data_IF_483130741594
#
_entry.id   IF_483130741594
#
_cell.length_a   1.000
_cell.length_b   1.000
_cell.length_c   1.000
_cell.angle_alpha   90.00
_cell.angle_beta   90.00
_cell.angle_gamma   90.00
#
_symmetry.space_group_name_H-M   'P 1'
#
loop_
_entity.id
_entity.type
_entity.pdbx_description
1 polymer ?
#
# COMPACT_ATOMS: atom_id res chain seq x y z
N UNK A 1 11.53 14.05 -23.00
CA UNK A 1 11.70 12.83 -22.70
C UNK A 1 12.18 12.16 -21.52
N UNK A 2 12.55 12.67 -20.83
CA UNK A 2 12.99 12.63 -18.77
C UNK A 2 11.35 12.14 -18.40
N UNK A 3 10.67 13.05 -18.77
CA UNK A 3 9.29 12.78 -18.24
C UNK A 3 8.68 11.81 -18.12
N UNK A 4 8.42 10.75 -19.63
CA UNK A 4 8.23 9.83 -20.09
C UNK A 4 8.85 8.37 -19.53
N UNK A 5 9.76 8.70 -18.63
CA UNK A 5 10.52 7.36 -17.79
C UNK A 5 9.72 7.00 -16.81
N UNK A 6 9.60 7.96 -15.68
CA UNK A 6 8.41 7.26 -14.76
C UNK A 6 7.49 6.38 -14.97
N UNK A 7 7.02 6.59 -16.21
CA UNK A 7 5.17 6.27 -16.57
C UNK A 7 5.67 4.73 -17.29
N UNK A 8 7.00 4.66 -17.70
CA UNK A 8 7.75 3.60 -18.21
C UNK A 8 8.27 2.74 -17.77
N UNK A 9 8.94 2.95 -16.75
CA UNK A 9 9.30 2.52 -15.23
C UNK A 9 8.16 1.38 -14.11
N UNK A 10 7.18 2.63 -14.69
CA UNK A 10 5.97 1.96 -13.65
C UNK A 10 5.02 1.29 -14.40
N UNK A 11 4.83 0.93 -15.67
CA UNK A 11 4.22 0.30 -16.82
C UNK A 11 5.17 -1.30 -16.50
N UNK A 12 6.71 -0.83 -16.40
CA UNK A 12 6.73 -2.50 -16.31
C UNK A 12 6.76 -2.90 -15.45
N UNK A 13 7.12 -2.41 -14.07
CA UNK A 13 6.86 -2.54 -12.89
C UNK A 13 5.50 -3.63 -12.30
N UNK A 14 4.19 -2.89 -13.55
CA UNK A 14 3.17 -3.49 -13.18
C UNK A 14 3.05 -4.31 -14.34
N UNK A 15 3.63 -4.53 -15.23
CA UNK A 15 3.54 -6.19 -16.51
C UNK A 15 4.46 -6.93 -15.43
N UNK A 16 4.98 -6.62 -15.00
CA UNK A 16 5.91 -7.87 -14.20
C UNK A 16 5.07 -8.09 -12.40
N UNK A 17 4.50 -7.50 -11.95
CA UNK A 17 3.10 -8.09 -11.23
C UNK A 17 1.75 -8.88 -11.58
N UNK A 18 1.68 -8.57 -13.38
CA UNK A 18 0.92 -9.36 -13.66
C UNK A 18 0.78 -10.92 -13.63
N UNK A 19 2.13 -11.06 -13.71
CA UNK A 19 3.08 -12.87 -13.44
C UNK A 19 3.04 -13.05 -11.99
N UNK A 20 2.81 -12.34 -11.18
CA UNK A 20 3.07 -12.62 -9.85
C UNK A 20 1.65 -12.85 -9.47
N UNK A 21 1.80 -14.56 -8.83
CA UNK A 21 0.45 -15.52 -8.64
C UNK A 21 -0.34 -14.97 -7.55
N UNK A 22 -0.09 -14.87 -6.89
CA UNK A 22 -0.65 -14.23 -5.46
C UNK A 22 -1.59 -12.46 -5.63
N UNK A 23 -1.52 -12.22 -6.91
CA UNK A 23 -2.05 -10.72 -7.07
C UNK A 23 -3.44 -11.43 -7.79
N UNK A 24 -3.28 -12.26 -8.42
CA UNK A 24 -4.56 -13.06 -9.14
C UNK A 24 -5.69 -13.43 -8.84
N UNK A 25 -5.14 -13.89 -7.73
CA UNK A 25 -5.61 -14.65 -6.25
C UNK A 25 -6.76 -13.34 -5.68
N UNK A 26 -6.52 -11.99 -5.94
CA UNK A 26 -7.15 -11.15 -5.14
C UNK A 26 -8.08 -10.46 -6.35
N UNK A 27 -9.36 -10.71 -6.33
CA UNK A 27 -10.22 -9.94 -7.14
C UNK A 27 -10.22 -8.63 -6.99
N UNK A 28 -10.12 -7.47 -6.24
CA UNK A 28 -10.47 -5.98 -6.31
C UNK A 28 -8.78 -5.91 -6.26
N UNK A 29 -7.70 -6.22 -5.85
CA UNK A 29 -6.18 -6.23 -6.05
C UNK A 29 -6.13 -6.20 -7.31
N UNK A 30 -6.40 -7.50 -8.18
CA UNK A 30 -6.09 -7.56 -9.58
C UNK A 30 -6.99 -6.64 -10.22
N UNK A 31 -8.14 -6.17 -9.99
CA UNK A 31 -8.87 -5.04 -11.09
C UNK A 31 -7.70 -3.82 -10.56
N UNK A 32 -7.62 -3.16 -9.06
CA UNK A 32 -6.49 -1.87 -8.87
C UNK A 32 -5.59 -1.94 -9.79
N UNK A 33 -4.64 -3.07 -10.46
CA UNK A 33 -3.96 -3.34 -10.79
C UNK A 33 -3.90 -3.04 -12.36
N UNK A 34 -5.12 -3.54 -12.92
CA UNK A 34 -6.17 -3.56 -14.28
C UNK A 34 -6.02 -1.84 -14.50
N UNK A 35 -6.87 -1.59 -13.66
CA UNK A 35 -7.01 0.00 -13.46
C UNK A 35 -5.63 1.18 -13.64
N UNK A 36 -4.94 0.81 -12.50
CA UNK A 36 -3.25 1.33 -12.40
C UNK A 36 -2.58 1.42 -13.74
N UNK A 37 -2.62 0.92 -14.06
CA UNK A 37 -1.82 -0.14 -15.92
C UNK A 37 -2.84 1.24 -16.73
N UNK A 38 -3.94 0.85 -17.17
CA UNK A 38 -4.47 1.81 -17.97
C UNK A 38 -4.60 2.87 -17.85
N UNK A 39 -3.96 3.49 -16.40
CA UNK A 39 -3.99 4.83 -16.46
C UNK A 39 -2.64 5.46 -16.84
N UNK A 40 -1.72 4.36 -16.42
CA UNK A 40 -0.23 4.26 -16.96
C UNK A 40 -0.21 4.59 -18.68
N UNK A 41 -0.88 3.80 -18.95
CA UNK A 41 -0.49 3.19 -20.54
C UNK A 41 -1.44 4.86 -21.55
N UNK A 42 -2.44 5.42 -20.79
CA UNK A 42 -2.83 6.73 -21.00
C UNK A 42 -2.03 8.14 -21.26
N UNK A 43 -1.25 7.90 -19.65
CA UNK A 43 -0.37 9.04 -19.65
C UNK A 43 0.63 8.45 -20.79
N UNK A 44 1.16 6.98 -20.91
CA UNK A 44 2.22 6.95 -21.89
C UNK A 44 2.02 7.59 -23.42
N UNK A 45 0.15 7.33 -24.05
CA UNK A 45 0.01 7.32 -24.82
C UNK A 45 -0.46 8.71 -25.25
N UNK A 46 -0.54 9.91 -23.86
CA UNK A 46 -0.80 10.98 -24.64
C UNK A 46 0.33 11.69 -24.39
N UNK A 47 1.72 11.41 -24.50
CA UNK A 47 2.95 12.35 -24.66
C UNK A 47 3.13 12.10 -26.35
N UNK A 48 2.56 10.59 -27.08
CA UNK A 48 2.81 10.48 -28.32
C UNK A 48 2.09 11.14 -29.41
N UNK A 49 1.04 11.75 -28.73
CA UNK A 49 0.32 12.86 -29.41
C UNK A 49 -0.46 12.55 -31.02
N UNK A 50 -1.02 11.36 -31.05
CA UNK A 50 -1.53 10.74 -31.99
C UNK A 50 -2.58 11.61 -32.84
N UNK A 51 -2.89 13.01 -32.50
CA UNK A 51 -3.90 14.07 -33.19
C UNK A 51 -5.80 13.93 -31.90
N UNK A 52 -5.04 12.91 -30.88
CA UNK A 52 -6.56 12.39 -30.27
C UNK A 52 -6.34 12.69 -28.85
N UNK A 53 -5.47 13.87 -28.72
CA UNK A 53 -5.56 14.55 -27.21
C UNK A 53 -6.87 14.78 -26.09
N UNK A 54 -7.26 15.46 -26.66
CA UNK A 54 -8.77 15.18 -25.58
C UNK A 54 -9.74 13.97 -25.44
N UNK A 55 -9.45 12.75 -26.19
CA UNK A 55 -9.47 11.48 -26.37
C UNK A 55 -9.00 10.92 -24.93
N UNK A 56 -7.63 10.93 -25.50
CA UNK A 56 -6.97 10.19 -24.13
C UNK A 56 -7.01 10.69 -23.43
N UNK A 57 -6.68 11.74 -22.74
CA UNK A 57 -6.64 12.85 -21.79
C UNK A 57 -8.11 11.91 -20.81
N UNK A 58 -9.25 11.79 -21.60
CA UNK A 58 -10.84 11.52 -21.34
C UNK A 58 -10.74 10.55 -20.80
N UNK A 59 -9.78 9.31 -21.51
CA UNK A 59 -9.49 7.92 -21.48
C UNK A 59 -8.50 7.84 -19.66
N UNK A 60 -7.85 8.52 -19.56
CA UNK A 60 -7.11 8.75 -18.32
C UNK A 60 -7.90 9.16 -17.43
N UNK A 61 -8.63 10.16 -17.46
CA UNK A 61 -9.83 10.25 -16.06
C UNK A 61 -10.97 9.02 -15.83
N UNK A 62 -11.29 8.56 -16.78
CA UNK A 62 -11.82 7.34 -16.79
C UNK A 62 -11.20 6.15 -15.97
N UNK A 63 -10.00 6.31 -16.20
CA UNK A 63 -9.03 5.13 -16.10
C UNK A 63 -8.52 5.60 -14.61
N UNK A 64 -8.81 6.45 -13.72
CA UNK A 64 -8.30 7.88 -12.41
C UNK A 64 -9.50 7.00 -12.05
N UNK A 65 -10.68 7.39 -12.55
CA UNK A 65 -11.85 6.94 -11.84
C UNK A 65 -11.89 5.19 -11.46
N UNK A 66 -11.93 4.49 -12.23
CA UNK A 66 -11.75 2.82 -12.13
C UNK A 66 -10.13 2.76 -10.88
N UNK A 67 -9.58 3.49 -11.15
CA UNK A 67 -8.23 3.31 -9.91
C UNK A 67 -8.81 4.04 -8.79
N UNK A 68 -9.29 4.74 -8.77
CA UNK A 68 -9.92 5.32 -7.09
C UNK A 68 -10.94 4.27 -6.47
N UNK A 69 -11.89 4.20 -7.44
CA UNK A 69 -12.86 2.77 -6.61
C UNK A 69 -11.93 1.51 -6.30
N UNK A 70 -11.32 0.89 -7.37
CA UNK A 70 -10.07 -0.31 -6.72
C UNK A 70 -9.92 -0.04 -5.53
N UNK A 71 -8.64 0.94 -5.63
CA UNK A 71 -8.11 1.80 -4.42
C UNK A 71 -9.09 1.22 -2.84
N UNK A 72 -10.39 2.10 -3.30
CA UNK A 72 -11.41 1.98 -1.78
C UNK A 72 -12.08 0.75 -1.92
N UNK A 73 -12.39 0.04 -2.86
CA UNK A 73 -12.74 -1.54 -2.52
C UNK A 73 -11.72 -2.40 -1.64
N UNK A 74 -10.14 -2.24 -2.29
CA UNK A 74 -9.01 -3.38 -2.06
C UNK A 74 -9.35 -2.54 -0.35
N UNK A 75 -8.94 -1.41 -0.39
CA UNK A 75 -8.82 -0.74 1.15
C UNK A 75 -9.94 -1.68 1.99
N UNK A 76 -11.15 -1.39 1.56
CA UNK A 76 -12.48 -2.21 2.57
C UNK A 76 -12.39 -3.61 2.48
N UNK A 77 -11.77 -4.04 1.77
CA UNK A 77 -11.41 -5.96 1.90
C UNK A 77 -9.89 -6.05 3.09
N UNK A 78 -9.38 -5.37 2.69
CA UNK A 78 -7.93 -5.12 3.84
C UNK A 78 -8.58 -5.01 4.97
N UNK A 79 -9.53 -3.99 5.78
CA UNK A 79 -10.07 -3.28 6.54
C UNK A 79 -11.08 -4.54 7.24
N UNK A 80 -11.43 -5.39 6.38
CA UNK A 80 -12.76 -6.03 6.64
C UNK A 80 -14.27 -5.75 7.08
N UNK A 81 -14.38 -4.34 6.22
CA UNK A 81 -15.84 -3.24 6.00
C UNK A 81 -16.08 -3.64 4.67
N UNK A 82 -16.18 -4.11 4.38
CA UNK A 82 -17.40 -4.37 3.03
C UNK A 82 -18.44 -4.10 3.17
N UNK A 83 -19.01 -4.18 4.21
CA UNK A 83 -20.62 -3.53 4.55
C UNK A 83 -20.46 -1.87 4.21
N UNK A 84 -19.85 -1.04 4.37
CA UNK A 84 -19.85 0.47 4.58
C UNK A 84 -19.67 0.62 3.03
N UNK A 85 -18.72 0.15 2.24
CA UNK A 85 -18.31 0.56 0.32
C UNK A 85 -19.03 -0.90 -0.16
N UNK A 86 -20.19 -0.61 -0.14
CA UNK A 86 -20.97 -1.39 -1.44
C UNK A 86 -20.53 -1.59 -1.99
N UNK A 87 -19.97 -3.14 -3.05
CA UNK A 87 -18.84 -2.93 -4.30
C UNK A 87 -20.23 -2.56 -5.71
N UNK A 88 -21.30 -3.14 -5.45
CA UNK A 88 -22.57 -2.66 -6.65
C UNK A 88 -22.58 -1.00 -6.57
N UNK A 89 -23.01 -0.45 -5.64
CA UNK A 89 -23.20 0.95 -5.39
C UNK A 89 -21.76 1.69 -5.96
N UNK A 90 -21.02 1.45 -5.66
CA UNK A 90 -19.44 2.29 -5.84
C UNK A 90 -18.81 2.25 -7.45
N UNK A 91 -19.23 0.65 -7.69
CA UNK A 91 -18.73 0.65 -9.06
C UNK A 91 -19.84 1.24 -10.08
N UNK A 92 -21.44 1.31 -10.07
CA UNK A 92 -22.59 2.29 -10.50
C UNK A 92 -21.76 3.83 -10.45
N UNK A 93 -21.77 4.20 -9.67
CA UNK A 93 -21.13 5.66 -9.18
C UNK A 93 -20.17 6.03 -10.40
N UNK A 94 -18.93 4.91 -9.94
CA UNK A 94 -17.45 4.91 -10.66
C UNK A 94 -18.35 4.96 -12.31
N UNK A 95 -19.12 4.20 -13.06
CA UNK A 95 -19.67 3.77 -14.32
C UNK A 95 -20.15 5.26 -14.62
N UNK A 96 -20.78 5.64 -14.00
CA UNK A 96 -22.02 6.70 -14.37
C UNK A 96 -21.41 7.99 -14.41
N UNK A 97 -19.90 8.71 -13.67
CA UNK A 97 -18.47 9.07 -13.67
C UNK A 97 -18.08 9.11 -14.79
N UNK A 98 -17.74 8.10 -15.12
CA UNK A 98 -16.93 7.80 -16.20
C UNK A 98 -17.95 7.92 -17.43
N UNK A 99 -18.54 7.46 -17.59
CA UNK A 99 -19.24 7.62 -18.94
C UNK A 99 -19.87 8.91 -19.08
N UNK A 100 -20.28 9.90 -18.14
CA UNK A 100 -20.25 11.37 -17.85
C UNK A 100 -19.03 11.96 -18.66
N UNK A 101 -17.78 11.35 -18.12
CA UNK A 101 -16.15 12.06 -18.26
C UNK A 101 -16.09 11.96 -19.98
N UNK A 102 -16.59 10.37 -20.31
CA UNK A 102 -16.38 10.26 -21.60
C UNK A 102 -17.07 10.64 -22.69
N UNK A 103 -18.41 10.80 -22.44
CA UNK A 103 -19.53 11.31 -23.50
C UNK A 103 -20.20 12.93 -23.37
N UNK A 104 -19.58 13.53 -22.39
CA UNK A 104 -19.61 15.39 -22.28
C UNK A 104 -18.79 15.96 -22.08
N UNK A 105 -18.85 17.20 -22.38
CA UNK A 105 -17.67 17.93 -22.27
C UNK A 105 -18.12 19.02 -20.81
N UNK A 106 -19.08 18.65 -20.31
CA UNK A 106 -19.18 19.81 -18.71
C UNK A 106 -18.26 18.51 -17.66
N UNK A 107 -17.92 17.84 -17.97
CA UNK A 107 -16.75 17.76 -16.83
C UNK A 107 -15.18 18.26 -17.20
N UNK A 108 -15.02 17.91 -18.70
CA UNK A 108 -13.93 18.13 -18.98
C UNK A 108 -14.01 18.92 -20.35
N UNK A 109 -13.63 20.05 -20.65
CA UNK A 109 -14.02 20.92 -21.63
C UNK A 109 -13.04 20.66 -22.59
N UNK A 110 -11.26 20.97 -22.06
CA UNK A 110 -10.88 21.29 -23.24
C UNK A 110 -9.34 20.85 -22.32
N UNK A 111 -8.29 20.28 -23.11
CA UNK A 111 -7.21 20.70 -22.99
C UNK A 111 -5.89 21.80 -23.03
N UNK A 112 -5.02 21.95 -22.67
CA UNK A 112 -3.84 22.81 -22.43
C UNK A 112 -2.62 21.86 -22.45
N UNK A 113 -1.75 22.19 -23.24
CA UNK A 113 -0.32 21.45 -23.80
C UNK A 113 0.70 22.71 -22.65
N UNK A 114 1.17 21.69 -21.94
CA UNK A 114 2.16 22.49 -21.16
C UNK A 114 3.74 22.33 -21.46
N UNK A 115 4.98 23.38 -21.05
CA UNK A 115 6.31 23.18 -21.78
C UNK A 115 6.85 21.98 -21.69
N UNK A 116 6.81 21.21 -21.08
CA UNK A 116 6.84 19.88 -20.76
C UNK A 116 6.30 18.57 -21.66
N UNK A 117 5.79 18.82 -22.63
CA UNK A 117 4.76 18.42 -23.20
C UNK A 117 3.53 17.68 -22.96
N UNK A 118 3.02 17.40 -21.69
CA UNK A 118 1.79 16.73 -21.37
C UNK A 118 0.92 17.88 -21.40
N UNK A 119 -0.14 17.04 -21.02
CA UNK A 119 -1.65 17.44 -21.38
C UNK A 119 -2.10 17.69 -19.84
N UNK A 120 -2.55 19.15 -19.70
CA UNK A 120 -3.45 19.40 -18.61
C UNK A 120 -4.46 19.96 -18.86
N UNK A 121 -5.49 19.54 -17.99
CA UNK A 121 -7.32 19.76 -18.63
C UNK A 121 -7.15 21.02 -18.47
N UNK A 122 -8.43 21.48 -19.48
CA UNK A 122 -9.29 22.67 -18.77
C UNK A 122 -10.75 21.86 -18.03
N UNK A 123 -10.98 22.80 -16.92
CA UNK A 123 -12.04 21.80 -16.13
C UNK A 123 -13.55 22.50 -16.88
N UNK A 124 -14.31 21.75 -16.89
CA UNK A 124 -15.74 22.00 -17.00
C UNK A 124 -16.33 22.56 -16.17
N UNK A 125 -17.43 22.75 -15.77
CA UNK A 125 -18.56 23.63 -14.80
C UNK A 125 -18.61 22.90 -14.20
N UNK A 126 -18.78 20.77 -14.64
CA UNK A 126 -19.12 20.12 -13.63
C UNK A 126 -18.00 19.20 -12.79
N UNK A 127 -17.01 19.88 -13.11
CA UNK A 127 -15.30 19.01 -13.02
C UNK A 127 -15.49 18.90 -10.90
N UNK A 128 -15.96 19.63 -10.55
CA UNK A 128 -16.37 19.75 -9.33
C UNK A 128 -16.57 18.11 -8.55
N UNK A 129 -17.32 17.55 -9.31
CA UNK A 129 -17.72 16.06 -9.14
C UNK A 129 -16.96 15.15 -9.11
N UNK A 130 -15.75 15.35 -10.32
CA UNK A 130 -15.05 14.20 -9.87
C UNK A 130 -13.67 14.43 -8.83
N UNK A 131 -13.71 16.14 -8.42
CA UNK A 131 -13.13 16.10 -7.00
C UNK A 131 -13.86 15.36 -6.15
N UNK A 132 -15.14 16.13 -6.23
CA UNK A 132 -15.31 15.45 -4.42
C UNK A 132 -15.44 13.92 -4.82
N UNK A 133 -15.79 13.20 -5.88
CA UNK A 133 -15.55 11.56 -5.99
C UNK A 133 -14.05 10.86 -5.41
N UNK A 134 -12.85 11.76 -6.00
CA UNK A 134 -11.81 11.58 -5.77
C UNK A 134 -11.33 11.86 -4.18
N UNK A 135 -11.87 12.83 -4.08
CA UNK A 135 -11.62 13.64 -2.19
C UNK A 135 -12.85 12.26 -1.42
N UNK A 136 -13.18 12.22 -1.88
CA UNK A 136 -14.42 11.09 -1.20
C UNK A 136 -14.31 9.70 -1.17
N UNK A 137 -13.41 9.02 -2.30
CA UNK A 137 -13.26 7.68 -2.58
C UNK A 137 -12.02 7.66 -1.20
N UNK A 138 -10.32 8.46 -1.68
CA UNK A 138 -9.54 8.45 -0.70
C UNK A 138 -9.82 8.73 0.90
N UNK A 139 -10.56 9.84 0.74
CA UNK A 139 -10.92 9.66 2.76
C UNK A 139 -11.83 8.72 3.42
N UNK A 140 -12.56 8.53 2.38
CA UNK A 140 -13.59 7.28 2.73
C UNK A 140 -12.06 5.88 3.00
N UNK A 141 -11.20 5.54 2.50
CA UNK A 141 -10.71 4.55 2.45
C UNK A 141 -9.43 4.91 3.32
N UNK A 142 -8.60 5.74 3.56
CA UNK A 142 -8.23 6.59 4.99
C UNK A 142 -9.11 6.27 6.16
N UNK A 143 -10.22 6.47 6.49
CA UNK A 143 -11.05 6.70 7.47
C UNK A 143 -11.10 5.11 7.74
N UNK A 144 -11.23 4.25 6.99
CA UNK A 144 -11.69 2.81 7.19
C UNK A 144 -10.22 2.07 7.56
N UNK A 145 -9.20 2.53 7.07
CA UNK A 145 -7.87 2.17 7.82
C UNK A 145 -7.51 2.04 9.15
N UNK A 146 -7.35 3.43 9.12
CA UNK A 146 -7.59 4.26 10.75
C UNK A 146 -8.60 3.88 11.50
N UNK A 147 -9.60 3.80 11.36
CA UNK A 147 -11.18 3.07 12.00
C UNK A 147 -10.39 1.89 12.83
N UNK A 148 -10.16 0.22 12.07
CA UNK A 148 -9.65 -0.84 12.35
C UNK A 148 -8.52 -0.87 12.56
N UNK A 149 -7.54 0.30 11.94
CA UNK A 149 -6.26 -0.06 12.64
C UNK A 149 -6.03 0.09 14.20
N UNK A 150 -6.66 1.01 14.49
CA UNK A 150 -7.17 1.99 15.91
C UNK A 150 -8.02 0.49 16.75
N UNK A 151 -9.28 0.34 16.17
CA UNK A 151 -9.99 -0.77 17.29
C UNK A 151 -9.67 -2.50 16.93
N UNK A 152 -9.04 -2.61 15.72
CA UNK A 152 -8.21 -3.82 16.06
C UNK A 152 -6.74 -3.55 16.23
N UNK A 153 -6.22 -3.26 17.64
CA UNK A 153 -4.92 -2.96 17.87
C UNK A 153 -4.29 -4.18 18.34
N UNK A 154 -3.79 -5.06 17.83
CA UNK A 154 -3.01 -6.83 17.78
C UNK A 154 -3.37 -7.79 17.20
N UNK A 155 -4.20 -7.20 16.41
CA UNK A 155 -4.80 -8.33 15.38
C UNK A 155 -4.31 -8.02 14.13
N UNK A 156 -4.12 -9.39 13.17
CA UNK A 156 -3.48 -9.38 12.33
C UNK A 156 -4.14 -8.28 11.32
N UNK A 157 -5.56 -8.07 11.03
CA UNK A 157 -6.50 -7.45 10.30
C UNK A 157 -6.14 -5.69 10.60
N UNK A 158 -5.96 -5.75 11.83
CA UNK A 158 -4.93 -3.88 12.24
C UNK A 158 -3.83 -4.05 11.97
N UNK A 159 -2.70 -4.39 12.10
CA UNK A 159 -1.22 -4.81 11.44
C UNK A 159 -1.09 -4.24 9.87
N UNK A 160 -2.31 -5.38 9.14
CA UNK A 160 -3.10 -5.10 7.14
C UNK A 160 -3.11 -3.48 7.47
N UNK A 161 -3.81 -3.46 8.15
CA UNK A 161 -4.70 -2.04 7.80
C UNK A 161 -3.37 -0.86 8.00
N UNK A 162 -2.15 -0.89 9.05
CA UNK A 162 -1.17 -0.16 9.31
C UNK A 162 -0.61 0.04 8.64
N UNK A 163 -0.43 -0.91 7.92
CA UNK A 163 1.09 -1.30 7.40
C UNK A 163 0.43 -0.72 5.68
N UNK A 164 -0.90 -0.58 5.34
CA UNK A 164 -1.91 0.16 4.23
C UNK A 164 -1.69 1.38 4.10
N UNK A 165 -1.97 1.91 5.05
CA UNK A 165 -2.35 3.52 5.76
C UNK A 165 -0.52 3.91 5.55
N UNK A 166 0.55 3.24 5.70
CA UNK A 166 1.73 3.94 5.11
C UNK A 166 1.79 3.52 4.24
N UNK A 167 1.70 2.50 3.30
CA UNK A 167 1.49 2.50 1.63
C UNK A 167 0.63 3.60 0.88
N UNK A 168 -0.34 4.02 1.48
CA UNK A 168 -1.25 5.70 0.94
C UNK A 168 -0.27 6.93 1.60
N UNK A 169 0.63 7.03 2.26
CA UNK A 169 1.32 7.86 2.70
C UNK A 169 1.96 8.50 1.87
N UNK A 170 2.53 8.38 0.68
CA UNK A 170 3.43 8.58 -0.83
C UNK A 170 2.55 9.73 -1.67
N UNK A 171 1.37 8.80 -1.73
CA UNK A 171 0.09 9.60 -2.46
C UNK A 171 -0.51 10.60 -1.74
N UNK A 172 -0.60 10.76 -0.54
CA UNK A 172 -0.81 11.97 0.19
C UNK A 172 0.34 13.45 0.35
N UNK A 173 1.18 13.04 0.00
CA UNK A 173 3.10 13.40 0.39
C UNK A 173 2.89 14.39 -0.98
N UNK A 174 2.60 13.73 -2.13
CA UNK A 174 2.31 14.05 -3.61
C UNK A 174 1.87 15.54 -3.48
N UNK A 175 0.33 15.65 -2.81
CA UNK A 175 -0.60 16.59 -3.33
C UNK A 175 0.18 18.01 -3.16
N UNK A 176 0.54 17.85 -1.58
CA UNK A 176 1.11 18.85 -1.21
C UNK A 176 2.21 19.70 -1.71
N UNK A 177 3.21 18.69 -2.13
CA UNK A 177 5.02 18.62 -2.84
C UNK A 177 4.29 19.49 -4.00
N UNK A 178 3.46 19.02 -4.96
CA UNK A 178 3.04 19.45 -6.23
C UNK A 178 2.97 20.42 -6.56
N UNK A 179 1.66 20.88 -5.15
CA UNK A 179 1.42 22.72 -5.30
C UNK A 179 2.20 23.34 -3.98
N UNK A 180 2.88 22.95 -3.79
CA UNK A 180 3.99 23.79 -3.28
C UNK A 180 5.26 23.96 -4.55
N UNK A 181 5.86 23.40 -5.21
CA UNK A 181 6.40 23.47 -6.19
C UNK A 181 5.63 24.66 -7.46
N UNK A 182 4.45 24.03 -7.64
CA UNK A 182 3.49 24.98 -8.56
C UNK A 182 3.68 26.32 -8.18
N UNK A 183 3.43 26.77 -7.15
CA UNK A 183 3.93 27.86 -6.24
C UNK A 183 4.75 28.79 -6.32
N UNK A 184 5.67 28.05 -6.67
CA UNK A 184 7.12 28.20 -6.48
C UNK A 184 7.25 28.88 -8.36
N UNK A 185 6.29 28.56 -9.15
CA UNK A 185 6.46 28.38 -10.24
C UNK A 185 7.12 27.53 -11.70
N UNK A 186 7.20 26.28 -10.87
CA UNK A 186 7.70 25.15 -11.59
C UNK A 186 6.47 24.12 -12.22
N UNK A 187 6.38 24.30 -13.30
CA UNK A 187 5.12 23.71 -14.49
C UNK A 187 5.12 22.26 -13.96
N UNK A 188 4.85 21.80 -13.34
CA UNK A 188 5.49 20.33 -12.80
C UNK A 188 4.17 19.23 -13.10
N UNK A 189 4.22 18.56 -14.15
CA UNK A 189 3.15 17.08 -14.16
C UNK A 189 3.28 16.27 -12.69
N UNK A 190 2.00 16.13 -12.39
CA UNK A 190 1.91 15.64 -11.17
C UNK A 190 1.83 13.98 -11.59
N UNK A 191 1.25 13.74 -12.22
CA UNK A 191 0.74 12.28 -13.15
C UNK A 191 2.17 11.45 -12.89
N UNK A 192 3.08 11.31 -13.10
CA UNK A 192 4.03 10.81 -13.29
C UNK A 192 4.83 10.39 -11.45
N UNK A 193 4.59 11.04 -10.37
CA UNK A 193 4.23 11.00 -8.99
C UNK A 193 3.49 10.23 -8.88
N UNK A 194 2.58 10.47 -9.22
CA UNK A 194 0.99 9.53 -9.05
C UNK A 194 1.68 8.01 -9.38
N UNK A 195 2.14 8.04 -10.81
CA UNK A 195 2.45 6.55 -11.44
C UNK A 195 3.30 5.94 -10.36
N UNK A 196 4.30 6.49 -9.91
CA UNK A 196 5.53 5.83 -9.06
C UNK A 196 4.78 5.77 -7.53
N UNK A 197 4.04 6.26 -6.71
CA UNK A 197 3.34 6.19 -5.55
C UNK A 197 2.30 4.80 -5.81
N UNK A 198 1.71 5.21 -7.07
CA UNK A 198 0.67 3.94 -6.87
C UNK A 198 1.49 2.68 -7.18
N UNK A 199 2.52 2.53 -7.95
CA UNK A 199 3.89 1.17 -7.89
C UNK A 199 3.63 0.85 -6.64
N UNK A 200 5.01 1.93 -5.96
CA UNK A 200 4.88 1.32 -4.32
C UNK A 200 3.56 0.99 -3.77
N UNK A 201 2.92 1.65 -3.79
CA UNK A 201 1.40 1.30 -2.70
C UNK A 201 0.80 -0.92 -3.41
N UNK A 202 0.75 -0.78 -4.49
CA UNK A 202 0.59 -2.29 -5.14
C UNK A 202 1.88 -2.92 -4.87
N UNK A 203 3.16 -2.42 -4.65
CA UNK A 203 4.38 -3.55 -3.86
C UNK A 203 4.30 -3.96 -2.64
N UNK A 204 3.51 -2.99 -1.73
CA UNK A 204 3.27 -3.45 -0.13
C UNK A 204 1.62 -3.66 -0.24
N UNK A 205 0.83 -3.74 -0.68
CA UNK A 205 -0.63 -4.24 -0.79
C UNK A 205 -0.26 -5.83 -1.44
N UNK A 206 0.77 -5.90 -2.12
CA UNK A 206 0.73 -7.37 -2.18
C UNK A 206 1.20 -8.25 -0.89
N UNK A 207 1.91 -7.77 -0.21
CA UNK A 207 2.95 -8.48 1.26
C UNK A 207 1.74 -8.39 1.66
N UNK A 208 0.60 -7.88 2.43
CA UNK A 208 -0.31 -7.61 2.88
C UNK A 208 -0.79 -9.18 3.27
N UNK A 209 -0.91 -9.89 2.20
CA UNK A 209 -1.67 -11.32 1.94
C UNK A 209 -1.03 -12.33 2.69
N UNK A 210 0.07 -12.41 2.44
CA UNK A 210 0.81 -13.53 3.36
C UNK A 210 1.56 -13.21 4.35
N UNK A 211 0.86 -14.09 5.23
CA UNK A 211 1.16 -13.54 7.14
C UNK A 211 3.03 -13.58 7.43
N UNK A 212 3.95 -14.18 6.36
CA UNK A 212 4.85 -14.12 6.53
C UNK A 212 5.71 -12.61 6.01
N UNK A 213 4.94 -12.50 4.63
CA UNK A 213 5.29 -11.26 4.22
C UNK A 213 5.01 -9.75 4.95
N UNK A 214 3.57 -10.06 5.57
CA UNK A 214 3.63 -9.34 6.46
C UNK A 214 4.08 -8.66 7.72
N UNK A 215 5.08 -10.24 8.25
CA UNK A 215 5.71 -10.07 9.18
C UNK A 215 7.08 -9.31 9.05
N UNK A 216 7.46 -9.78 7.83
CA UNK A 216 8.82 -8.89 7.06
C UNK A 216 8.61 -7.90 6.90
N UNK A 217 7.52 -7.34 6.66
CA UNK A 217 6.90 -5.75 6.38
C UNK A 217 7.02 -5.09 7.82
N UNK A 218 6.56 -5.63 9.23
CA UNK A 218 6.46 -4.75 10.32
C UNK A 218 7.69 -5.11 10.50
N UNK A 219 8.78 -5.54 10.23
CA UNK A 219 10.63 -5.41 10.71
C UNK A 219 10.56 -3.90 10.35
N UNK A 220 10.43 -3.62 9.07
CA UNK A 220 10.98 -2.00 8.78
C UNK A 220 10.34 -1.10 9.78
N UNK A 221 9.05 -1.46 9.75
CA UNK A 221 8.31 -0.04 11.00
C UNK A 221 8.88 0.17 11.78
N UNK A 222 9.37 1.40 12.16
CA UNK A 222 9.70 1.74 13.58
C UNK A 222 8.95 1.61 14.82
N UNK A 223 9.35 0.66 15.98
CA UNK A 223 8.30 1.03 17.23
C UNK A 223 7.88 -0.47 17.14
N UNK A 224 7.57 -0.95 15.87
CA UNK A 224 6.92 -2.53 15.72
C UNK A 224 7.21 -3.23 16.90
N UNK A 225 6.77 -4.48 17.22
CA UNK A 225 7.12 -5.62 18.29
C UNK A 225 8.09 -6.40 17.31
N UNK A 226 7.64 -6.58 16.52
CA UNK A 226 8.62 -7.99 15.04
C UNK A 226 9.69 -6.62 14.67
N UNK A 227 9.98 -6.00 14.84
CA UNK A 227 11.31 -4.84 14.74
C UNK A 227 12.16 -4.92 15.95
N UNK A 228 11.57 -4.66 17.03
CA UNK A 228 11.98 -5.04 18.42
C UNK A 228 12.32 -6.65 18.12
N UNK A 229 11.36 -7.60 18.28
CA UNK A 229 12.16 -8.72 18.13
C UNK A 229 13.22 -9.08 17.25
N UNK A 230 13.10 -8.68 16.32
CA UNK A 230 13.96 -8.53 15.20
C UNK A 230 15.39 -7.75 15.40
N UNK A 231 15.89 -6.86 16.17
CA UNK A 231 16.67 -6.39 16.61
C UNK A 231 17.49 -6.81 17.86
N UNK A 232 16.73 -7.56 18.54
CA UNK A 232 17.07 -8.20 19.54
C UNK A 232 17.71 -9.73 19.35
N UNK A 233 17.11 -10.38 18.59
CA UNK A 233 17.45 -11.54 18.38
C UNK A 233 18.86 -11.40 16.97
N UNK A 234 18.82 -10.15 16.49
CA UNK A 234 20.21 -10.04 15.48
C UNK A 234 21.13 -9.82 16.46
N UNK A 235 21.44 -8.81 17.49
CA UNK A 235 22.06 -9.01 18.74
C UNK A 235 22.47 -9.98 19.02
N UNK A 236 21.67 -10.84 19.21
CA UNK A 236 22.18 -12.22 19.73
C UNK A 236 23.06 -12.92 18.91
N UNK A 237 22.48 -12.86 17.49
CA UNK A 237 23.01 -13.74 16.33
C UNK A 237 25.17 -12.97 15.98
N UNK A 238 24.52 -11.58 16.20
CA UNK A 238 26.20 -10.84 16.44
C UNK A 238 27.05 -11.42 17.40
N UNK A 239 26.71 -12.00 18.21
CA UNK A 239 27.36 -12.78 19.51
C UNK A 239 27.84 -13.89 19.41
N UNK A 240 27.07 -14.55 18.54
CA UNK A 240 27.60 -15.63 17.73
C UNK A 240 28.39 -15.82 16.30
N UNK A 241 28.80 -14.54 15.74
CA UNK A 241 29.99 -14.28 15.24
C UNK A 241 31.21 -13.58 15.94
N UNK A 242 31.08 -13.47 16.99
CA UNK A 242 32.86 -13.37 17.97
C UNK A 242 33.03 -14.26 18.21
N UNK A 243 33.01 -15.42 17.82
CA UNK A 243 34.14 -16.45 18.10
C UNK A 243 35.20 -16.70 17.29
N UNK A 244 35.01 -15.89 16.24
CA UNK A 244 36.44 -15.61 15.14
C UNK A 244 37.47 -14.32 16.16
N UNK A 245 37.21 -13.96 17.01
CA UNK A 245 38.00 -13.25 17.91
C UNK A 245 38.67 -13.51 18.83
N UNK A 246 38.65 -14.96 19.70
CA UNK A 246 39.47 -15.18 20.37
C UNK A 246 38.84 -15.35 21.63
N UNK A 247 37.37 -14.74 22.15
CA UNK A 247 37.02 -14.80 23.28
C UNK A 247 36.44 -16.11 23.45
N UNK A 248 35.86 -17.06 24.39
CA UNK A 248 35.10 -18.06 24.51
C UNK A 248 33.67 -17.56 25.05
N UNK A 249 33.18 -17.71 24.03
CA UNK A 249 32.11 -17.73 24.22
C UNK A 249 30.86 -19.01 24.21
N UNK A 250 30.46 -18.62 25.81
CA UNK A 250 29.65 -20.16 26.36
C UNK A 250 28.34 -20.25 25.41
N UNK A 251 28.25 -20.98 24.38
CA UNK A 251 27.28 -21.84 23.33
C UNK A 251 25.67 -21.80 24.15
N UNK A 252 25.99 -22.65 25.24
CA UNK A 252 24.46 -22.91 26.17
C UNK A 252 24.26 -22.04 26.92
N UNK A 253 24.81 -20.44 27.29
CA UNK A 253 23.84 -19.64 27.80
C UNK A 253 23.31 -18.70 26.91
N UNK A 254 24.07 -18.21 25.18
CA UNK A 254 23.34 -18.23 23.72
C UNK A 254 22.26 -18.78 23.64
N UNK A 255 22.03 -20.26 23.80
CA UNK A 255 21.14 -20.72 23.11
C UNK A 255 20.20 -20.63 23.98
N UNK A 256 19.92 -20.56 24.99
CA UNK A 256 19.22 -20.22 26.53
C UNK A 256 18.67 -18.82 25.94
N UNK A 257 19.17 -17.99 26.07
CA UNK A 257 18.55 -16.45 25.89
C UNK A 257 18.00 -16.42 24.64
N UNK A 258 18.46 -17.51 23.35
CA UNK A 258 17.39 -17.17 21.98
C UNK A 258 16.20 -17.82 22.72
N UNK A 259 16.35 -18.78 23.36
CA UNK A 259 14.88 -19.86 23.60
C UNK A 259 13.89 -18.77 24.68
N UNK A 260 15.05 -18.24 25.88
CA UNK A 260 14.03 -17.04 26.18
C UNK A 260 13.71 -16.24 25.83
N UNK A 261 14.04 -15.49 24.64
CA UNK A 261 13.88 -14.26 23.70
C UNK A 261 12.52 -15.21 22.95
N UNK A 262 12.69 -15.98 22.22
CA UNK A 262 11.60 -16.80 21.44
C UNK A 262 10.14 -16.88 22.28
N UNK A 263 10.39 -17.70 23.31
CA UNK A 263 9.17 -17.55 24.04
C UNK A 263 8.60 -16.26 24.97
N UNK A 264 9.13 -15.98 25.43
CA UNK A 264 8.69 -14.34 25.57
C UNK A 264 7.93 -13.27 24.79
N UNK A 265 8.50 -13.81 23.32
CA UNK A 265 7.67 -13.11 21.97
C UNK A 265 6.97 -13.41 21.73
N UNK A 266 6.64 -15.23 21.55
CA UNK A 266 5.72 -15.49 21.59
C UNK A 266 4.43 -15.51 22.49
N UNK A 267 4.96 -15.34 23.83
CA UNK A 267 3.81 -15.13 24.73
C UNK A 267 3.22 -13.79 24.73
N UNK A 268 3.45 -12.63 23.95
CA UNK A 268 3.07 -11.88 23.81
C UNK A 268 2.10 -11.76 22.81
N UNK A 269 1.92 -12.77 21.78
CA UNK A 269 0.50 -13.08 21.09
C UNK A 269 -0.80 -13.93 21.52
N UNK A 270 -0.33 -14.65 22.64
CA UNK A 270 -1.45 -15.58 22.76
C UNK A 270 -1.55 -14.94 24.09
N UNK A 271 -2.85 -15.20 24.83
CA UNK A 271 -3.66 -15.06 25.99
C UNK A 271 -3.52 -16.23 26.94
N UNK A 272 -3.39 -17.51 26.45
CA UNK A 272 -2.92 -18.41 27.02
C UNK A 272 -1.11 -19.47 26.86
N UNK A 273 -0.95 -19.91 27.90
CA UNK A 273 0.33 -20.38 27.85
C UNK A 273 -0.30 -21.65 27.45
N UNK A 274 -1.19 -22.60 26.76
CA UNK A 274 -1.49 -23.84 26.54
C UNK A 274 -1.43 -23.70 25.01
N UNK A 275 -2.02 -22.64 24.48
CA UNK A 275 -1.67 -22.03 22.84
C UNK A 275 -0.23 -21.85 22.68
N UNK A 276 0.63 -21.07 23.35
CA UNK A 276 2.26 -20.97 23.61
C UNK A 276 3.23 -22.36 23.27
N UNK A 277 2.84 -23.19 24.61
CA UNK A 277 2.94 -24.48 24.44
C UNK A 277 3.11 -25.38 23.30
N UNK A 278 1.62 -25.43 22.80
CA UNK A 278 1.33 -25.96 21.73
C UNK A 278 2.22 -25.32 20.01
N UNK A 279 2.10 -24.20 20.50
CA UNK A 279 2.57 -23.43 19.07
C UNK A 279 4.20 -23.61 18.88
N UNK A 280 4.78 -23.76 20.09
CA UNK A 280 6.71 -23.96 20.30
C UNK A 280 6.44 -25.21 20.95
N UNK A 281 6.15 -26.58 19.98
CA UNK A 281 5.64 -27.54 20.22
C UNK A 281 6.65 -28.08 21.35
N UNK A 282 6.37 -27.63 22.88
CA UNK A 282 7.04 -27.83 24.23
C UNK A 282 6.21 -28.18 24.91
N UNK A 283 6.05 -28.64 26.28
CA UNK A 283 5.56 -29.28 27.69
C UNK A 283 5.20 -27.86 28.14
N UNK A 284 3.46 -27.56 29.04
CA UNK A 284 3.53 -26.49 29.19
C UNK A 284 4.64 -26.22 30.66
N UNK A 285 5.19 -27.43 31.44
CA UNK A 285 5.81 -27.31 32.73
C UNK A 285 7.40 -26.82 32.14
N UNK A 286 7.71 -27.17 30.50
CA UNK A 286 8.94 -26.31 30.40
C UNK A 286 8.78 -25.07 30.19
N UNK A 287 7.77 -24.29 29.86
CA UNK A 287 7.17 -23.14 29.36
C UNK A 287 7.38 -22.61 30.82
N UNK A 288 6.45 -23.51 31.99
CA UNK A 288 6.74 -22.29 32.83
C UNK A 288 8.39 -21.98 33.34
N UNK A 289 9.05 -22.84 33.65
CA UNK A 289 10.29 -22.98 33.32
C UNK A 289 11.19 -21.68 33.17
N UNK A 290 10.71 -21.33 32.19
CA UNK A 290 11.41 -20.42 30.85
C UNK A 290 11.16 -18.88 30.94
N UNK A 291 9.65 -18.73 31.93
CA UNK A 291 9.02 -17.63 31.89
C UNK A 291 9.40 -16.95 33.09
N UNK A 292 10.29 -15.65 33.09
CA UNK A 292 10.03 -14.81 34.78
C UNK A 292 9.19 -15.06 35.25
N UNK A 293 8.46 -15.42 36.62
CA UNK A 293 7.67 -15.16 37.07
C UNK A 293 7.08 -14.13 36.97
N UNK A 294 5.87 -14.05 36.75
CA UNK A 294 5.13 -12.65 36.60
C UNK A 294 5.15 -12.17 37.97
N UNK A 295 5.93 -11.01 38.12
CA UNK A 295 5.32 -10.38 39.83
C UNK A 295 4.54 -9.56 39.43
#
# INVERSE_FOLDING_TARGET
MIWMLPSAIALSIKCFLFFYSNVVKQKYFFYFLVAAFSLNLSELLGFFRFGYDLIFLKLYYCSAVSTLLFISLTCSEISESRRIIPPIISMITACMLASAILFSNQIISDYVILDNNTATRVAGEYYFLFQLYAVGAISLSIFLLVKNSIRRRGDLTGKRCFIALIAMLPLFLIVPLVITLMQLGYKINAAGFFSLSTCFMLFVFISLNDKHKLFTMMRFIPYSRERKFHLELKALLMKFSLPASGTSVDMKKLIKEIEELVVKHTSQYFNTQKEVAKILNISESSLSRKLPKKE
#
